data_IF_039690531572
#
_entry.id   IF_039690531572
#
_cell.length_a   1.000
_cell.length_b   1.000
_cell.length_c   1.000
_cell.angle_alpha   90.00
_cell.angle_beta   90.00
_cell.angle_gamma   90.00
#
_symmetry.space_group_name_H-M   'P 1'
#
loop_
_entity.id
_entity.type
_entity.pdbx_description
1 polymer ?
#
# COMPACT_ATOMS: atom_id res chain seq x y z
N UNK A 1 -1.98 23.56 16.15
CA UNK A 1 -2.80 23.13 15.15
C UNK A 1 -3.06 21.80 14.85
N UNK A 2 -4.29 21.07 15.01
CA UNK A 2 -4.53 20.06 14.62
C UNK A 2 -4.08 19.79 13.73
N UNK A 3 -2.99 18.25 13.74
CA UNK A 3 -2.85 17.93 12.45
C UNK A 3 -4.32 17.35 11.88
N UNK A 4 -4.71 17.78 10.48
CA UNK A 4 -5.50 17.14 9.89
C UNK A 4 -5.57 15.51 10.28
N UNK A 5 -5.86 14.40 10.93
CA UNK A 5 -5.65 13.06 10.87
C UNK A 5 -5.58 12.78 9.74
N UNK A 6 -6.32 12.73 9.37
CA UNK A 6 -6.89 12.31 7.86
C UNK A 6 -5.93 12.65 7.17
N UNK A 7 -5.74 13.78 6.80
CA UNK A 7 -5.08 14.59 5.33
C UNK A 7 -3.38 13.58 5.90
N UNK A 8 -3.18 13.21 6.90
CA UNK A 8 -1.68 12.54 7.19
C UNK A 8 -1.88 11.22 7.00
N UNK A 9 -2.86 10.89 7.27
CA UNK A 9 -3.12 9.60 6.87
C UNK A 9 -3.45 8.99 5.78
N UNK A 10 -4.14 9.57 5.01
CA UNK A 10 -4.65 10.17 2.80
C UNK A 10 -3.24 9.49 1.99
N UNK A 11 -2.25 10.57 2.65
CA UNK A 11 -1.27 11.05 2.02
C UNK A 11 -0.23 9.70 1.98
N UNK A 12 -0.13 9.03 3.21
CA UNK A 12 0.82 8.38 3.41
C UNK A 12 0.52 6.45 3.13
N UNK A 13 -0.88 6.75 3.10
CA UNK A 13 -1.08 5.50 2.44
C UNK A 13 -1.01 5.41 1.25
N UNK A 14 -1.25 6.18 0.70
CA UNK A 14 -1.17 6.60 -1.23
C UNK A 14 0.33 6.65 -1.71
N UNK A 15 1.03 7.22 -0.76
CA UNK A 15 2.61 7.02 -1.12
C UNK A 15 3.29 5.53 -0.57
N UNK A 16 2.52 4.94 0.66
CA UNK A 16 2.79 3.59 0.38
C UNK A 16 2.53 2.68 -0.39
N UNK A 17 1.68 2.81 -1.18
CA UNK A 17 0.64 1.84 -2.37
C UNK A 17 1.39 2.34 -3.66
N UNK A 18 1.45 3.52 -3.72
CA UNK A 18 1.91 3.79 -5.34
C UNK A 18 3.60 3.92 -5.32
N UNK A 19 4.13 3.71 -4.45
CA UNK A 19 5.54 4.04 -4.71
C UNK A 19 6.60 3.20 -5.10
N UNK A 20 5.79 1.60 -5.12
CA UNK A 20 6.53 0.75 -6.03
C UNK A 20 6.57 1.04 -7.54
N UNK A 21 5.32 1.82 -8.28
CA UNK A 21 4.80 1.50 -9.70
C UNK A 21 5.59 2.99 -10.15
N UNK A 22 6.18 4.30 -9.01
CA UNK A 22 6.42 5.42 -10.19
C UNK A 22 6.75 6.21 -8.91
N UNK A 23 7.34 7.33 -9.36
CA UNK A 23 7.57 8.52 -8.30
C UNK A 23 6.37 9.13 -7.58
N UNK A 24 6.11 9.53 -6.75
CA UNK A 24 5.56 9.86 -5.50
C UNK A 24 5.73 11.15 -4.97
N UNK A 25 4.87 12.41 -5.11
CA UNK A 25 5.73 13.37 -4.30
C UNK A 25 4.44 14.41 -3.52
N UNK A 26 4.57 13.57 -1.99
CA UNK A 26 3.33 14.44 -1.08
C UNK A 26 3.56 15.87 -0.91
N UNK A 27 2.67 16.13 -0.73
CA UNK A 27 2.67 17.88 -0.46
C UNK A 27 3.37 18.76 -1.10
N UNK A 28 3.37 18.60 -2.89
CA UNK A 28 3.53 18.88 -3.81
C UNK A 28 3.26 20.44 -4.09
N UNK A 29 4.98 21.60 -3.91
CA UNK A 29 4.43 23.04 -4.13
C UNK A 29 4.27 23.06 -5.65
N UNK A 30 3.19 23.51 -5.73
CA UNK A 30 2.24 24.26 -7.38
C UNK A 30 3.44 25.59 -7.71
N UNK A 31 4.36 25.37 -8.67
CA UNK A 31 5.31 26.54 -8.86
C UNK A 31 4.37 27.88 -8.78
N UNK A 32 4.70 28.81 -8.56
CA UNK A 32 4.12 30.36 -8.17
C UNK A 32 3.41 30.81 -7.21
N UNK A 33 2.74 29.93 -6.44
CA UNK A 33 1.98 29.90 -5.42
C UNK A 33 1.63 28.89 -4.18
N UNK A 34 1.40 29.80 -3.12
CA UNK A 34 1.32 28.99 -1.78
C UNK A 34 0.34 27.94 -1.68
N UNK A 35 0.57 27.26 -2.44
CA UNK A 35 -0.59 26.05 -2.89
C UNK A 35 0.12 24.23 -2.73
N UNK A 36 -0.52 23.32 -2.39
CA UNK A 36 -0.19 22.33 -2.61
C UNK A 36 -0.90 21.15 -3.16
N UNK A 37 -0.48 20.55 -4.01
CA UNK A 37 -1.16 19.06 -4.24
C UNK A 37 -1.02 18.16 -3.47
N UNK A 38 -1.58 17.42 -2.94
CA UNK A 38 -1.97 16.69 -1.72
C UNK A 38 -1.11 15.50 -2.04
N UNK A 39 -1.15 14.62 -2.86
CA UNK A 39 0.04 13.45 -3.68
C UNK A 39 -0.33 14.09 -5.13
N UNK A 40 1.15 13.92 -5.92
CA UNK A 40 1.15 14.02 -6.88
C UNK A 40 1.67 12.72 -7.32
N UNK A 41 1.66 11.64 -8.66
CA UNK A 41 1.99 10.53 -8.71
C UNK A 41 2.32 10.68 -9.93
N UNK A 42 3.78 10.20 -10.91
CA UNK A 42 3.98 9.81 -11.92
C UNK A 42 4.39 8.49 -12.28
N UNK A 43 3.54 7.85 -13.04
CA UNK A 43 3.70 6.28 -12.86
C UNK A 43 5.14 6.19 -13.93
N UNK A 44 6.00 4.67 -13.48
CA UNK A 44 7.31 4.55 -14.15
C UNK A 44 6.64 4.10 -15.66
N UNK A 45 7.18 4.59 -16.69
CA UNK A 45 7.70 3.24 -18.35
C UNK A 45 7.96 2.45 -18.47
N UNK A 46 8.21 1.51 -16.92
CA UNK A 46 8.83 0.35 -17.25
C UNK A 46 7.86 -0.55 -16.08
N UNK A 47 6.85 0.05 -15.43
CA UNK A 47 5.99 -0.79 -14.41
C UNK A 47 4.38 -0.36 -15.08
N UNK A 48 4.27 -1.51 -15.96
CA UNK A 48 3.12 -1.67 -16.33
C UNK A 48 2.31 -2.31 -15.08
N UNK A 49 1.30 -1.19 -14.30
CA UNK A 49 0.59 -1.98 -12.96
C UNK A 49 0.19 -3.13 -13.77
N UNK A 50 0.14 -4.23 -13.55
CA UNK A 50 -0.77 -5.16 -13.32
C UNK A 50 -2.43 -4.78 -12.63
N UNK A 51 -3.71 -4.84 -13.80
CA UNK A 51 -5.05 -4.32 -12.98
C UNK A 51 -5.04 -5.28 -11.54
N UNK A 52 -5.03 -6.25 -11.38
CA UNK A 52 -5.29 -7.33 -10.43
C UNK A 52 -4.49 -6.77 -9.23
N UNK A 53 -3.03 -5.93 -9.18
CA UNK A 53 -2.41 -5.66 -8.08
C UNK A 53 -3.05 -4.30 -7.59
N UNK A 54 -3.96 -3.21 -8.28
CA UNK A 54 -4.25 -2.17 -7.53
C UNK A 54 -5.70 -1.94 -8.34
N UNK A 55 -6.58 -3.01 -8.73
CA UNK A 55 -7.60 -2.54 -8.84
C UNK A 55 -7.78 -1.14 -9.45
N UNK A 56 -8.89 -0.48 -8.90
CA UNK A 56 -9.37 0.79 -9.50
C UNK A 56 -8.23 2.14 -9.60
N UNK A 57 -7.56 1.82 -8.14
CA UNK A 57 -6.41 2.79 -7.67
C UNK A 57 -5.36 2.88 -9.02
N UNK A 58 -5.36 1.23 -9.34
CA UNK A 58 -3.99 1.18 -10.56
C UNK A 58 -4.64 1.78 -11.98
N UNK A 59 -5.94 1.78 -12.23
CA UNK A 59 -6.50 2.16 -12.88
C UNK A 59 -6.76 3.80 -13.58
N UNK A 60 -6.54 4.44 -12.49
CA UNK A 60 -6.42 5.58 -11.90
C UNK A 60 -5.68 6.29 -12.28
N UNK A 61 -4.21 5.40 -11.95
CA UNK A 61 -2.82 6.10 -12.04
C UNK A 61 -2.10 6.02 -13.05
N UNK A 62 -2.55 5.22 -14.07
CA UNK A 62 -1.91 4.67 -15.42
C UNK A 62 -0.93 6.39 -16.21
N UNK A 63 -1.23 7.26 -15.81
CA UNK A 63 -0.93 8.46 -16.37
C UNK A 63 -0.35 9.21 -15.44
N UNK A 64 0.63 10.24 -15.56
CA UNK A 64 0.57 11.47 -14.46
C UNK A 64 -0.63 11.92 -13.82
N UNK A 65 -1.16 12.18 -12.11
CA UNK A 65 -1.88 12.58 -11.88
C UNK A 65 -2.02 12.96 -10.61
N UNK A 66 -2.69 14.19 -10.38
CA UNK A 66 -2.72 14.61 -8.61
C UNK A 66 -4.08 13.84 -7.95
N UNK A 67 -3.90 13.36 -6.69
CA UNK A 67 -4.87 13.06 -6.03
C UNK A 67 -4.75 13.63 -5.19
N UNK A 68 -6.44 13.95 -4.76
CA UNK A 68 -6.54 15.22 -3.67
C UNK A 68 -7.26 14.88 -2.74
N UNK A 69 -7.44 13.77 -1.62
CA UNK A 69 -8.44 12.99 -1.25
C UNK A 69 -9.33 14.33 0.04
N UNK A 70 -10.71 13.86 0.45
CA UNK A 70 -11.45 14.73 1.24
C UNK A 70 -12.02 14.04 1.98
N UNK A 71 -12.23 13.90 3.32
CA UNK A 71 -12.50 13.25 4.56
C UNK A 71 -13.98 13.26 3.94
N UNK A 72 -14.80 14.21 3.13
CA UNK A 72 -16.07 14.55 3.92
C UNK A 72 -16.90 15.53 1.97
N UNK A 73 -17.48 15.29 1.65
CA UNK A 73 -17.66 16.00 0.27
C UNK A 73 -16.89 17.38 0.01
N UNK A 74 -16.25 17.73 -0.60
CA UNK A 74 -15.74 18.83 -1.10
C UNK A 74 -16.72 20.18 -1.51
N UNK A 75 -16.59 20.71 -1.21
CA UNK A 75 -17.41 22.48 -1.33
C UNK A 75 -16.75 22.84 -2.65
N UNK A 76 -17.74 23.53 -3.75
CA UNK A 76 -17.62 24.03 -4.80
C UNK A 76 -16.38 24.96 -4.94
N UNK A 77 -16.31 25.68 -3.33
CA UNK A 77 -14.57 26.22 -3.59
C UNK A 77 -13.48 25.25 -3.60
N UNK A 78 -13.65 24.02 -2.98
CA UNK A 78 -12.50 23.19 -2.94
C UNK A 78 -12.23 22.74 -4.25
N UNK A 79 -13.45 22.42 -5.18
CA UNK A 79 -13.42 21.77 -6.14
C UNK A 79 -12.76 22.54 -7.63
N UNK A 80 -12.64 24.27 -7.68
CA UNK A 80 -12.41 24.91 -8.42
C UNK A 80 -11.10 25.11 -8.18
N UNK A 81 -10.31 25.02 -6.10
CA UNK A 81 -9.14 24.97 -5.78
C UNK A 81 -8.48 23.54 -6.35
N UNK A 82 -8.76 22.62 -6.75
CA UNK A 82 -8.15 21.23 -7.28
C UNK A 82 -8.44 21.68 -8.60
N UNK A 83 -9.21 21.99 -9.47
CA UNK A 83 -9.24 22.44 -10.77
C UNK A 83 -7.49 23.55 -11.12
N UNK A 84 -7.63 24.28 -10.14
CA UNK A 84 -6.86 25.62 -10.28
C UNK A 84 -5.30 25.11 -10.40
N UNK A 85 -4.77 23.63 -9.37
CA UNK A 85 -4.09 23.12 -9.12
C UNK A 85 -3.51 22.63 -9.97
N UNK A 86 -4.65 22.07 -11.04
CA UNK A 86 -4.47 20.83 -12.37
C UNK A 86 -3.63 21.83 -13.40
N UNK A 87 -4.70 22.74 -13.58
CA UNK A 87 -4.11 23.94 -14.56
C UNK A 87 -2.69 24.80 -14.83
N UNK A 88 -2.16 24.85 -13.40
CA UNK A 88 -1.33 25.38 -12.81
C UNK A 88 0.23 24.44 -12.96
N UNK A 89 0.03 22.90 -12.84
CA UNK A 89 0.77 21.73 -13.11
C UNK A 89 0.97 21.89 -14.28
N UNK A 90 -0.17 21.64 -15.08
CA UNK A 90 -0.05 21.54 -16.96
C UNK A 90 0.76 22.69 -17.48
N UNK A 91 0.63 24.45 -17.13
CA UNK A 91 1.74 25.31 -17.17
C UNK A 91 2.74 25.05 -16.90
N UNK A 92 3.52 24.11 -16.00
CA UNK A 92 4.86 23.66 -15.84
C UNK A 92 4.99 22.47 -16.99
N UNK A 93 4.41 21.84 -17.19
CA UNK A 93 4.39 20.56 -18.30
C UNK A 93 4.70 21.73 -19.37
N UNK A 94 3.77 22.13 -20.16
CA UNK A 94 3.92 23.25 -20.78
C UNK A 94 5.19 24.14 -20.95
N UNK A 95 5.76 24.46 -19.72
CA UNK A 95 7.16 25.07 -20.03
C UNK A 95 8.03 24.39 -20.16
N UNK A 96 8.26 23.50 -19.47
CA UNK A 96 9.44 21.90 -19.48
C UNK A 96 9.31 21.64 -20.76
N UNK A 97 8.33 21.43 -21.52
CA UNK A 97 8.19 21.13 -23.24
C UNK A 97 9.02 22.18 -24.07
N UNK A 98 8.61 23.44 -23.19
CA UNK A 98 9.01 24.48 -24.19
C UNK A 98 10.53 24.59 -24.23
N UNK A 99 10.95 24.20 -22.72
CA UNK A 99 12.02 24.37 -22.89
C UNK A 99 13.10 23.63 -23.56
N UNK A 100 12.84 21.92 -23.14
CA UNK A 100 12.97 20.58 -23.81
C UNK A 100 13.19 20.47 -25.36
N UNK A 101 12.53 21.79 -25.92
CA UNK A 101 11.88 21.61 -27.45
C UNK A 101 11.13 20.36 -27.84
N UNK A 102 10.08 19.86 -26.89
CA UNK A 102 9.27 18.61 -27.16
C UNK A 102 7.91 18.78 -27.37
N UNK A 103 7.30 18.17 -28.21
CA UNK A 103 5.97 17.97 -28.18
C UNK A 103 5.39 17.60 -27.13
N UNK A 104 4.61 18.43 -26.21
CA UNK A 104 3.50 17.59 -25.76
C UNK A 104 1.94 17.07 -26.39
N UNK A 105 1.86 15.74 -25.90
CA UNK A 105 0.20 15.21 -26.22
C UNK A 105 -0.48 15.22 -25.12
N UNK A 106 -1.43 15.72 -25.73
CA UNK A 106 -3.05 15.70 -24.75
C UNK A 106 -3.15 14.86 -23.64
N UNK A 107 -2.80 13.63 -24.15
CA UNK A 107 -2.72 12.02 -22.98
C UNK A 107 -1.68 12.28 -22.47
N UNK A 108 -0.57 13.02 -22.61
CA UNK A 108 0.49 12.73 -21.49
C UNK A 108 0.53 13.87 -20.37
N UNK A 109 -0.69 14.78 -20.06
CA UNK A 109 -0.86 15.55 -19.17
C UNK A 109 -1.23 15.19 -18.41
N UNK A 110 -0.81 15.48 -17.31
CA UNK A 110 -1.64 15.19 -15.60
C UNK A 110 -3.31 14.96 -15.42
N UNK A 111 -3.90 14.06 -14.93
CA UNK A 111 -5.38 14.02 -14.76
C UNK A 111 -5.56 13.96 -13.15
N UNK A 112 -6.67 14.74 -13.14
CA UNK A 112 -7.17 15.42 -11.74
C UNK A 112 -8.25 14.41 -11.12
N UNK A 113 -7.93 13.95 -9.79
CA UNK A 113 -8.75 12.77 -9.18
C UNK A 113 -9.02 13.04 -8.15
N UNK A 114 -10.11 13.60 -7.66
CA UNK A 114 -10.65 13.85 -6.19
C UNK A 114 -11.53 13.35 -5.58
N UNK A 115 -10.88 12.09 -4.54
CA UNK A 115 -11.20 11.42 -3.99
C UNK A 115 -12.25 11.69 -2.59
N UNK A 116 -13.31 11.91 -2.81
CA UNK A 116 -13.88 12.20 -1.79
C UNK A 116 -15.09 10.93 -1.08
N UNK A 117 -15.46 11.06 0.24
CA UNK A 117 -15.88 10.30 0.90
C UNK A 117 -17.23 9.87 0.41
N UNK A 118 -17.90 11.22 0.27
CA UNK A 118 -19.41 11.32 -0.53
C UNK A 118 -19.59 12.60 -1.95
N UNK A 119 -19.88 12.13 -2.56
CA UNK A 119 -20.63 13.33 -3.60
C UNK A 119 -22.25 13.13 -3.86
N UNK A 120 -22.60 14.53 -3.54
CA UNK A 120 -24.21 13.92 -3.62
C UNK A 120 -24.13 14.96 -5.44
N UNK A 121 -25.28 14.44 -5.54
CA UNK A 121 -25.84 14.69 -7.54
C UNK A 121 -26.03 16.31 -7.31
N UNK A 122 -26.07 17.29 -5.81
CA UNK A 122 -26.36 18.45 -6.48
C UNK A 122 -24.90 18.99 -6.90
N UNK A 123 -23.64 18.22 -6.09
CA UNK A 123 -22.48 18.93 -6.47
C UNK A 123 -21.58 18.50 -7.83
N UNK A 124 -22.22 16.90 -8.32
CA UNK A 124 -21.86 16.74 -9.17
C UNK A 124 -22.51 17.07 -10.57
N UNK A 125 -23.43 17.83 -10.25
CA UNK A 125 -24.46 18.40 -11.60
C UNK A 125 -24.21 19.54 -12.08
N UNK A 126 -23.48 19.99 -10.61
CA UNK A 126 -23.28 21.58 -10.46
C UNK A 126 -22.16 21.68 -11.46
N UNK A 127 -21.13 20.28 -11.55
CA UNK A 127 -19.54 20.85 -11.95
C UNK A 127 -20.01 19.74 -13.31
N UNK A 128 -21.13 19.49 -13.77
CA UNK A 128 -21.25 18.54 -15.10
C UNK A 128 -20.50 17.10 -15.12
N UNK A 129 -20.20 16.61 -13.70
CA UNK A 129 -19.58 15.66 -13.55
C UNK A 129 -20.83 14.32 -13.89
N UNK A 130 -20.10 13.32 -15.10
CA UNK A 130 -20.87 12.28 -15.37
C UNK A 130 -20.71 11.19 -15.09
N UNK A 131 -21.57 10.26 -14.99
CA UNK A 131 -21.13 8.74 -15.03
C UNK A 131 -21.25 8.28 -16.34
N UNK A 132 -20.55 7.35 -16.79
CA UNK A 132 -20.32 6.44 -18.15
C UNK A 132 -20.14 4.88 -17.59
N UNK A 133 -20.43 4.68 -18.99
CA UNK A 133 -20.10 2.55 -19.03
C UNK A 133 -19.18 2.13 -18.74
N UNK A 134 -18.15 2.75 -18.86
CA UNK A 134 -16.40 2.22 -18.56
C UNK A 134 -16.00 1.83 -17.06
N UNK A 135 -16.11 2.76 -16.54
CA UNK A 135 -16.23 3.26 -15.14
C UNK A 135 -16.84 2.32 -14.41
N UNK A 136 -17.00 2.03 -12.57
CA UNK A 136 -17.97 1.27 -12.00
C UNK A 136 -18.61 2.68 -11.51
N UNK A 137 -19.80 2.09 -10.20
CA UNK A 137 -20.36 2.66 -9.59
C UNK A 137 -19.46 3.91 -8.89
N UNK A 138 -19.51 4.89 -8.37
CA UNK A 138 -19.27 5.83 -7.94
C UNK A 138 -18.38 6.78 -8.29
N UNK A 139 -17.39 6.86 -9.57
CA UNK A 139 -16.73 7.23 -10.50
C UNK A 139 -17.40 8.51 -11.52
N UNK A 140 -16.84 9.83 -11.63
CA UNK A 140 -17.69 10.52 -12.15
C UNK A 140 -16.71 11.46 -12.96
N UNK A 141 -16.61 11.71 -14.03
CA UNK A 141 -16.05 12.24 -14.98
C UNK A 141 -16.06 13.46 -15.68
N UNK A 142 -15.53 14.76 -15.51
CA UNK A 142 -15.84 15.81 -16.65
C UNK A 142 -15.45 15.14 -18.23
N UNK A 143 -15.82 16.29 -19.29
CA UNK A 143 -15.40 16.41 -20.45
C UNK A 143 -13.97 15.71 -20.08
N UNK A 144 -13.66 14.96 -21.44
CA UNK A 144 -12.24 14.66 -21.46
C UNK A 144 -10.95 15.69 -22.15
N UNK A 145 -11.55 16.76 -22.31
CA UNK A 145 -10.31 18.41 -22.76
C UNK A 145 -10.55 18.94 -21.23
N UNK A 146 -11.40 18.17 -19.93
CA UNK A 146 -10.42 19.06 -18.58
C UNK A 146 -9.89 18.25 -17.45
N UNK A 147 -9.91 17.32 -17.95
CA UNK A 147 -8.82 16.29 -17.79
C UNK A 147 -9.05 15.83 -15.75
N UNK A 148 -10.06 15.70 -15.29
CA UNK A 148 -10.78 15.76 -14.26
C UNK A 148 -11.98 14.84 -13.75
N UNK A 149 -11.71 13.77 -12.86
CA UNK A 149 -12.90 13.45 -12.20
C UNK A 149 -12.82 13.33 -10.74
N UNK A 150 -14.12 12.67 -10.62
CA UNK A 150 -14.30 12.76 -8.90
C UNK A 150 -15.01 11.59 -8.71
N UNK A 151 -14.41 10.96 -7.74
CA UNK A 151 -14.81 9.39 -6.99
C UNK A 151 -15.41 9.72 -5.70
N UNK A 152 -16.61 9.24 -5.45
CA UNK A 152 -17.86 9.54 -4.54
C UNK A 152 -17.59 7.64 -4.04
N UNK A 153 -16.51 7.79 -2.96
CA UNK A 153 -16.28 6.73 -2.23
C UNK A 153 -17.08 5.78 -2.04
N UNK A 154 -18.02 6.05 -1.24
CA UNK A 154 -19.55 5.46 -0.21
C UNK A 154 -20.40 4.95 -1.80
N UNK A 155 -20.13 5.70 -3.20
CA UNK A 155 -20.95 4.60 -3.93
C UNK A 155 -19.92 3.79 -4.44
N UNK A 156 -18.36 3.11 -4.16
CA UNK A 156 -18.06 2.11 -5.17
C UNK A 156 -18.60 1.07 -4.75
N UNK A 157 -18.37 -0.24 -5.23
CA UNK A 157 -18.96 -1.76 -4.83
C UNK A 157 -17.86 -2.07 -4.15
N UNK A 158 -18.49 -2.76 -3.13
CA UNK A 158 -17.47 -3.83 -2.26
C UNK A 158 -17.04 -4.86 -3.23
N UNK A 159 -15.55 -4.42 -3.74
CA UNK A 159 -15.02 -5.16 -4.41
C UNK A 159 -13.76 -5.41 -4.37
N UNK A 160 -12.92 -6.16 -4.69
CA UNK A 160 -11.55 -6.40 -3.98
C UNK A 160 -10.77 -5.36 -4.48
N UNK A 161 -10.93 -4.91 -6.13
CA UNK A 161 -10.66 -3.95 -6.57
C UNK A 161 -10.98 -2.58 -6.50
N UNK A 162 -11.50 -2.29 -4.96
CA UNK A 162 -11.71 -0.72 -4.48
C UNK A 162 -11.02 -0.92 -3.22
N UNK A 163 -10.58 -1.34 -2.29
CA UNK A 163 -10.41 -2.01 -1.04
C UNK A 163 -9.72 -0.53 -1.02
N UNK A 164 -8.44 -0.17 -1.86
CA UNK A 164 -7.36 0.88 -1.23
C UNK A 164 -8.02 2.28 -1.39
N UNK A 165 -9.70 2.38 -2.28
CA UNK A 165 -10.03 3.52 -1.65
C UNK A 165 -10.47 3.79 -1.15
N UNK A 166 -11.44 3.07 -0.93
CA UNK A 166 -12.67 2.69 0.53
C UNK A 166 -11.89 2.56 1.98
N UNK A 167 -10.71 2.32 1.66
CA UNK A 167 -9.87 2.89 2.62
C UNK A 167 -9.92 4.19 3.77
N UNK A 168 -9.76 5.48 2.35
CA UNK A 168 -10.38 6.36 2.12
C UNK A 168 -11.76 7.25 2.84
N UNK A 169 -12.38 6.34 2.46
CA UNK A 169 -13.78 6.36 2.59
C UNK A 169 -14.14 6.82 4.77
N UNK A 170 -15.22 6.73 4.53
CA UNK A 170 -16.13 6.77 6.29
C UNK A 170 -16.99 5.69 6.41
N UNK A 171 -17.28 5.95 8.00
CA UNK A 171 -18.17 4.67 8.56
C UNK A 171 -18.52 3.10 7.78
N UNK A 172 -19.62 3.11 7.68
CA UNK A 172 -19.83 1.96 6.98
C UNK A 172 -18.66 0.95 5.77
N UNK A 173 -18.13 1.86 4.94
CA UNK A 173 -17.56 2.17 3.40
C UNK A 173 -15.94 1.70 4.31
N UNK A 174 -15.46 2.01 5.25
CA UNK A 174 -14.23 1.92 5.34
C UNK A 174 -13.94 0.82 6.59
N UNK A 175 -15.42 0.60 7.38
CA UNK A 175 -14.64 -0.28 8.08
C UNK A 175 -14.62 -1.90 7.20
N UNK A 176 -15.79 -1.77 6.50
CA UNK A 176 -15.72 -3.09 5.21
C UNK A 176 -14.27 -2.77 4.94
N UNK A 177 -13.96 -2.02 4.16
CA UNK A 177 -12.45 -2.39 3.37
C UNK A 177 -11.45 -2.49 4.61
N UNK A 178 -11.37 -1.98 5.77
CA UNK A 178 -10.28 -2.26 6.89
C UNK A 178 -10.53 -4.00 6.82
N UNK A 179 -12.12 -4.59 7.41
CA UNK A 179 -12.01 -5.60 7.42
C UNK A 179 -11.57 -6.55 6.48
N UNK A 180 -11.14 -5.87 5.01
CA UNK A 180 -11.18 -6.62 3.97
C UNK A 180 -9.72 -6.66 4.22
N UNK A 181 -8.91 -5.70 4.39
CA UNK A 181 -7.51 -5.61 4.34
C UNK A 181 -6.86 -6.40 5.52
N UNK A 182 -7.42 -6.78 6.87
CA UNK A 182 -7.43 -8.03 7.42
C UNK A 182 -7.42 -8.83 6.48
N UNK A 183 -8.28 -9.40 6.03
CA UNK A 183 -8.52 -10.83 5.29
C UNK A 183 -7.77 -11.22 4.60
N UNK A 184 -7.16 -9.94 3.71
CA UNK A 184 -5.92 -9.92 2.66
C UNK A 184 -4.99 -11.36 3.10
N UNK A 185 -4.08 -12.08 2.30
CA UNK A 185 -3.50 -12.92 2.59
C UNK A 185 -2.11 -12.58 3.58
N UNK A 186 -1.70 -12.98 4.57
CA UNK A 186 -0.86 -12.81 5.81
C UNK A 186 0.73 -12.39 5.17
N UNK A 187 1.52 -13.03 3.76
CA UNK A 187 2.32 -12.50 2.80
C UNK A 187 2.46 -11.46 2.01
N UNK A 188 1.40 -10.88 1.76
CA UNK A 188 0.93 -10.00 1.03
C UNK A 188 1.34 -8.92 1.81
N UNK A 189 2.60 -8.38 0.97
CA UNK A 189 3.78 -7.04 1.87
C UNK A 189 2.56 -5.91 1.91
N UNK A 190 1.80 -5.06 1.42
CA UNK A 190 0.92 -3.97 1.32
C UNK A 190 0.24 -4.46 2.23
N UNK A 191 -0.68 -5.40 2.66
CA UNK A 191 -1.22 -5.27 4.15
C UNK A 191 -0.68 -5.11 5.35
N UNK A 192 0.59 -5.46 5.68
CA UNK A 192 1.24 -5.50 6.73
C UNK A 192 1.18 -3.73 7.11
N UNK A 193 1.87 -2.92 5.82
CA UNK A 193 2.19 -1.77 5.53
C UNK A 193 1.10 -0.76 5.76
N UNK A 194 -0.19 -0.96 5.27
CA UNK A 194 -1.80 -0.76 5.39
C UNK A 194 -1.98 -0.90 6.95
N UNK A 195 -2.12 -1.90 7.58
CA UNK A 195 -2.35 -2.00 9.22
C UNK A 195 -1.50 -1.38 9.63
N UNK A 196 -0.20 -1.11 9.69
CA UNK A 196 1.01 -0.21 10.54
C UNK A 196 0.25 1.22 10.51
N UNK A 197 -0.03 1.30 9.23
CA UNK A 197 -0.60 2.99 8.84
C UNK A 197 -1.82 3.70 9.85
N UNK A 198 -2.99 2.57 9.44
CA UNK A 198 -4.25 2.42 9.92
C UNK A 198 -3.90 2.88 11.21
N UNK A 199 -3.13 1.44 11.85
CA UNK A 199 -2.52 1.39 13.38
C UNK A 199 -2.25 2.81 14.17
N UNK A 200 -1.43 3.86 13.33
CA UNK A 200 -0.64 4.82 13.46
C UNK A 200 -2.28 6.55 13.40
N UNK A 201 -2.90 6.55 12.45
CA UNK A 201 -4.13 7.02 12.18
C UNK A 201 -4.67 6.45 13.60
N UNK A 202 -5.54 5.39 13.92
CA UNK A 202 -6.02 5.55 15.37
C UNK A 202 -5.12 5.62 16.72
N UNK A 203 -4.12 5.82 16.37
CA UNK A 203 -4.18 6.49 17.87
C UNK A 203 -3.52 7.76 17.95
N UNK A 204 -3.57 8.56 16.71
CA UNK A 204 -3.46 9.87 16.52
C UNK A 204 -5.16 10.87 16.44
N UNK A 205 -6.12 9.41 16.38
CA UNK A 205 -7.42 10.24 16.40
C UNK A 205 -7.81 10.00 17.74
N UNK A 206 -7.34 8.88 18.81
CA UNK A 206 -7.42 8.68 19.94
C UNK A 206 -6.78 10.03 21.05
N UNK A 207 -5.98 10.49 20.28
CA UNK A 207 -5.52 11.73 21.20
C UNK A 207 -5.80 12.83 20.92
N UNK A 208 -6.85 12.81 20.11
CA UNK A 208 -7.34 14.27 19.54
C UNK A 208 -9.00 13.99 19.67
N UNK A 209 -9.48 13.22 19.95
CA UNK A 209 -10.54 12.73 21.15
C UNK A 209 -11.95 12.76 20.07
N UNK A 210 -11.54 12.14 18.65
CA UNK A 210 -12.73 12.49 17.80
C UNK A 210 -13.74 11.31 17.59
N UNK A 211 -15.06 11.75 18.33
CA UNK A 211 -16.19 10.65 18.70
C UNK A 211 -16.81 10.03 17.99
N UNK A 212 -16.99 10.77 16.53
CA UNK A 212 -17.27 9.85 14.98
C UNK A 212 -16.85 8.21 14.86
N UNK A 213 -15.36 8.31 15.17
CA UNK A 213 -14.35 7.29 14.66
C UNK A 213 -14.62 5.97 15.58
N UNK A 214 -15.37 6.29 17.12
CA UNK A 214 -14.87 4.99 18.30
C UNK A 214 -15.60 3.68 17.93
N UNK A 215 -16.45 3.86 16.85
CA UNK A 215 -16.42 2.42 16.48
C UNK A 215 -15.33 1.39 15.27
N UNK A 216 -14.77 2.44 14.28
CA UNK A 216 -14.02 2.28 14.01
C UNK A 216 -12.87 1.82 14.70
N UNK A 217 -12.54 2.54 15.69
CA UNK A 217 -11.50 1.81 16.82
C UNK A 217 -11.49 0.67 17.62
N UNK A 218 -12.59 -0.11 17.29
CA UNK A 218 -13.44 -1.18 17.92
C UNK A 218 -12.68 -2.14 17.52
N UNK A 219 -13.53 -2.22 15.57
CA UNK A 219 -12.87 -2.99 14.65
C UNK A 219 -11.29 -3.29 14.68
N UNK A 220 -10.79 -1.90 14.58
CA UNK A 220 -8.99 -1.87 14.72
C UNK A 220 -8.52 -2.88 15.41
N UNK A 221 -9.18 -2.80 17.06
CA UNK A 221 -8.02 -2.99 18.09
C UNK A 221 -8.58 -4.56 18.21
N UNK A 222 -8.98 -5.53 17.84
CA UNK A 222 -9.14 -6.96 18.19
C UNK A 222 -7.96 -7.67 17.24
N UNK A 223 -8.63 -7.28 15.70
CA UNK A 223 -8.34 -7.97 14.75
C UNK A 223 -6.17 -7.53 14.65
N UNK A 224 -6.53 -6.14 15.06
CA UNK A 224 -4.90 -5.76 14.72
C UNK A 224 -3.91 -6.27 15.63
N UNK A 225 -4.29 -6.15 17.13
CA UNK A 225 -3.91 -7.00 18.04
C UNK A 225 -3.31 -8.31 17.91
N UNK A 226 -4.63 -9.18 17.62
CA UNK A 226 -4.21 -10.76 17.30
C UNK A 226 -3.24 -10.45 15.92
N UNK A 227 -3.39 -9.83 15.00
CA UNK A 227 -2.29 -9.74 13.69
C UNK A 227 -0.82 -9.22 14.37
N UNK A 228 -0.69 -8.68 15.01
CA UNK A 228 0.33 -7.77 15.34
C UNK A 228 1.18 -8.80 16.54
N UNK A 229 0.53 -9.59 17.57
CA UNK A 229 0.75 -11.08 17.99
C UNK A 229 1.56 -12.01 17.26
N UNK A 230 0.13 -12.39 15.78
CA UNK A 230 0.93 -13.59 14.89
C UNK A 230 2.05 -12.94 14.57
N UNK A 231 2.50 -11.87 13.74
CA UNK A 231 3.13 -11.26 12.96
C UNK A 231 4.76 -10.85 13.74
N UNK A 232 4.96 -10.89 14.89
CA UNK A 232 5.62 -11.03 16.02
C UNK A 232 6.40 -12.14 16.30
N UNK A 233 5.32 -13.23 16.87
CA UNK A 233 5.23 -14.69 16.49
C UNK A 233 6.13 -15.33 15.78
N UNK A 234 5.79 -14.81 14.57
CA UNK A 234 6.14 -15.91 13.20
C UNK A 234 7.43 -14.88 12.71
N UNK A 235 7.59 -13.52 13.18
CA UNK A 235 9.21 -13.26 13.10
C UNK A 235 10.21 -13.92 13.99
N UNK A 236 9.47 -14.12 15.13
CA UNK A 236 10.61 -14.53 16.07
C UNK A 236 11.22 -15.86 15.54
N UNK A 237 10.07 -16.58 15.17
CA UNK A 237 10.28 -18.39 14.91
C UNK A 237 10.83 -18.43 14.03
N UNK A 238 11.09 -17.28 12.58
CA UNK A 238 11.39 -17.42 11.34
C UNK A 238 12.91 -17.13 11.68
N UNK A 239 13.48 -15.75 12.43
CA UNK A 239 14.65 -15.10 13.32
C UNK A 239 15.37 -16.60 13.45
N UNK A 240 14.86 -17.29 14.98
CA UNK A 240 15.39 -18.17 15.61
C UNK A 240 15.40 -19.30 14.27
N UNK A 241 14.79 -19.89 13.71
CA UNK A 241 15.18 -20.98 12.14
C UNK A 241 16.23 -20.30 11.06
N UNK A 242 16.13 -19.13 10.93
CA UNK A 242 17.48 -18.96 10.27
C UNK A 242 18.75 -18.69 10.79
N UNK A 243 18.73 -18.32 11.69
CA UNK A 243 19.97 -18.04 13.01
C UNK A 243 20.74 -19.10 13.26
N UNK A 244 19.07 -20.50 13.67
CA UNK A 244 19.77 -21.70 13.82
C UNK A 244 20.23 -22.56 12.72
N UNK A 245 20.16 -22.42 11.45
CA UNK A 245 20.57 -22.96 10.13
C UNK A 245 21.85 -22.45 10.09
N UNK A 246 22.21 -20.66 9.91
CA UNK A 246 23.55 -20.44 9.76
C UNK A 246 24.22 -20.94 11.08
N UNK A 247 23.68 -20.79 12.09
CA UNK A 247 24.86 -21.43 13.60
C UNK A 247 25.30 -22.58 13.04
N UNK A 248 24.12 -24.09 12.74
CA UNK A 248 24.46 -25.22 12.56
C UNK A 248 25.21 -25.45 11.33
N UNK A 249 25.23 -24.83 10.15
CA UNK A 249 25.97 -25.04 8.96
C UNK A 249 27.25 -24.14 9.30
N UNK A 250 27.57 -23.30 10.25
CA UNK A 250 29.10 -22.90 10.00
C UNK A 250 29.49 -23.95 11.28
N UNK A 251 28.96 -24.62 12.58
CA UNK A 251 29.57 -25.72 13.37
C UNK A 251 29.59 -26.96 12.47
N UNK A 252 29.19 -27.43 11.53
CA UNK A 252 29.02 -28.60 10.77
C UNK A 252 30.59 -27.88 9.78
N UNK A 253 30.64 -26.89 9.32
CA UNK A 253 31.47 -26.92 8.63
C UNK A 253 32.75 -26.61 9.42
N UNK A 254 33.16 -26.18 10.12
CA UNK A 254 33.75 -26.05 11.29
C UNK A 254 34.53 -27.55 11.85
N UNK A 255 33.43 -28.30 11.89
CA UNK A 255 34.31 -29.51 12.49
C UNK A 255 34.20 -30.64 11.47
N UNK A 256 33.11 -31.21 10.61
CA UNK A 256 33.50 -31.54 9.71
C UNK A 256 34.53 -31.63 8.24
N UNK A 257 34.59 -30.00 8.07
CA UNK A 257 35.04 -29.51 6.63
C UNK A 257 34.22 -29.44 5.96
N UNK A 258 34.02 -29.07 5.02
CA UNK A 258 33.33 -28.22 3.37
C UNK A 258 32.00 -29.58 3.60
N UNK A 259 31.13 -29.17 3.27
CA UNK A 259 29.65 -29.36 3.46
C UNK A 259 29.20 -29.40 1.38
N UNK A 260 28.59 -30.52 1.03
CA UNK A 260 27.88 -30.99 -0.44
C UNK A 260 26.79 -29.51 -0.43
N UNK A 261 26.71 -29.00 -1.23
CA UNK A 261 25.85 -28.10 -1.88
C UNK A 261 24.32 -28.84 -1.18
N UNK A 262 24.05 -30.60 -1.53
CA UNK A 262 23.10 -30.75 -1.69
C UNK A 262 22.35 -31.10 0.08
N UNK A 263 23.40 -31.72 0.94
CA UNK A 263 23.23 -31.53 2.04
C UNK A 263 23.15 -30.34 2.88
N UNK A 264 23.57 -29.29 2.05
CA UNK A 264 23.34 -28.23 2.63
C UNK A 264 22.04 -27.50 2.71
N UNK A 265 20.76 -28.16 1.49
CA UNK A 265 19.65 -27.74 1.63
C UNK A 265 19.16 -28.36 1.93
N UNK A 266 19.42 -29.81 2.39
CA UNK A 266 18.72 -30.71 3.36
C UNK A 266 18.43 -30.16 4.88
N UNK A 267 20.03 -29.66 5.07
CA UNK A 267 20.35 -29.09 6.87
C UNK A 267 18.80 -27.69 6.86
N UNK A 268 18.68 -26.67 5.98
CA UNK A 268 18.20 -25.56 5.24
C UNK A 268 16.79 -26.11 5.23
N UNK A 269 16.18 -27.50 5.08
CA UNK A 269 14.89 -27.76 5.04
C UNK A 269 14.54 -28.20 6.36
N UNK A 270 15.30 -28.49 7.42
CA UNK A 270 14.89 -28.75 8.73
C UNK A 270 14.16 -27.65 9.12
N UNK A 271 12.68 -28.27 10.37
CA UNK A 271 12.33 -27.16 11.61
C UNK A 271 13.13 -27.49 12.03
N UNK A 272 12.69 -26.12 13.20
CA UNK A 272 13.61 -25.33 14.76
C UNK A 272 14.01 -26.70 15.35
N UNK A 273 12.85 -27.91 15.50
CA UNK A 273 13.39 -28.66 16.50
C UNK A 273 14.71 -29.42 15.83
N UNK A 274 14.39 -30.04 14.62
CA UNK A 274 15.11 -30.61 14.40
C UNK A 274 17.17 -29.95 14.01
N UNK A 275 16.85 -28.73 13.71
CA UNK A 275 18.24 -27.75 13.79
C UNK A 275 18.47 -27.92 15.08
N UNK A 276 17.81 -27.82 16.04
CA UNK A 276 18.24 -28.22 17.52
C UNK A 276 18.65 -29.16 18.28
N UNK A 277 17.74 -30.52 17.61
CA UNK A 277 18.63 -31.48 17.91
C UNK A 277 20.35 -32.04 16.99
N UNK A 278 20.19 -31.75 15.81
CA UNK A 278 21.17 -31.53 15.10
C UNK A 278 22.49 -30.85 15.74
N UNK A 279 22.27 -29.77 16.48
CA UNK A 279 22.97 -29.15 17.08
C UNK A 279 23.72 -29.48 18.45
N UNK A 280 23.03 -30.85 18.58
CA UNK A 280 23.34 -31.42 19.84
C UNK A 280 24.62 -32.54 19.42
N UNK A 281 23.69 -33.24 18.41
CA UNK A 281 24.54 -33.89 18.03
C UNK A 281 25.42 -34.29 17.21
N UNK A 282 25.59 -32.82 16.20
CA UNK A 282 27.08 -32.45 15.83
C UNK A 282 27.70 -32.14 16.90
N UNK A 283 27.67 -32.49 18.22
CA UNK A 283 29.10 -32.40 19.30
C UNK A 283 29.80 -34.10 19.10
N UNK A 284 29.37 -34.75 18.21
CA UNK A 284 29.71 -36.38 18.35
C UNK A 284 30.11 -36.75 16.80
N UNK A 285 29.75 -35.25 15.74
CA UNK A 285 30.65 -35.97 14.54
C UNK A 285 31.99 -35.63 14.35
N UNK A 286 32.72 -36.80 13.56
CA UNK A 286 33.86 -36.51 13.26
C UNK A 286 34.18 -36.72 11.79
N UNK A 287 33.31 -37.04 10.87
CA UNK A 287 33.12 -37.36 9.30
C UNK A 287 31.93 -36.86 8.56
N UNK A 288 31.97 -36.28 7.36
CA UNK A 288 30.86 -35.88 6.48
C UNK A 288 29.71 -36.94 6.79
N UNK A 289 29.89 -38.19 6.51
CA UNK A 289 29.09 -39.75 7.09
C UNK A 289 28.83 -39.40 8.11
N UNK A 290 28.98 -39.05 9.13
CA UNK A 290 28.04 -39.00 10.57
C UNK A 290 26.91 -38.73 10.22
N UNK A 291 26.84 -36.98 9.86
CA UNK A 291 25.57 -35.55 9.24
C UNK A 291 24.65 -36.96 8.25
N UNK A 292 25.18 -37.58 7.55
CA UNK A 292 24.54 -38.15 6.32
C UNK A 292 23.22 -39.16 7.18
N UNK A 293 24.22 -39.93 8.10
CA UNK A 293 23.59 -41.13 8.64
C UNK A 293 22.42 -40.57 9.59
N UNK A 294 22.81 -39.56 9.85
CA UNK A 294 22.06 -38.40 11.08
C UNK A 294 20.74 -37.77 10.12
N UNK A 295 21.01 -37.47 8.98
CA UNK A 295 19.98 -37.01 8.44
C UNK A 295 18.91 -38.11 7.50
N UNK A 296 19.61 -39.14 7.20
CA UNK A 296 18.75 -39.62 7.13
C UNK A 296 17.71 -40.71 8.00
N UNK A 297 18.51 -40.96 9.04
CA UNK A 297 17.22 -41.52 10.68
C UNK A 297 16.33 -40.20 11.36
N UNK A 298 16.63 -39.33 10.87
CA UNK A 298 15.50 -38.21 11.17
C UNK A 298 15.22 -37.46 10.18
N UNK A 299 14.93 -37.57 8.79
CA UNK A 299 14.48 -37.09 8.03
C UNK A 299 14.02 -37.62 6.86
N UNK A 300 14.14 -38.93 7.07
CA UNK A 300 13.17 -39.92 6.15
C UNK A 300 12.38 -40.67 7.34
N UNK A 301 11.18 -39.65 7.28
CA UNK A 301 10.20 -40.08 8.03
C UNK A 301 8.84 -39.03 7.48
#
# INVERSE_FOLDING_TARGET
MAKNSFDSFSKQLLEEILSPYGAVEVSREVPGESQFVDVYFEPSSQSEIAPQELGLLGHITQTPCLLEPFRNQPTPSEVRSCLLKLYQVHGDYQRKARREKAAILENDLPHLWILASSASENLLNGFGFSANNDWPSGVYLLHPSLRTAIISINQLPRLEETIFLRLLGKGQTQKQAVDEVIGLDAEDSRRSAILRLLASWKISLEITGQAEEEELMMVLSQAYLEWEQQTEQRGEQKGRQEEAQALILRLLTRRIGDIAPEVRSQVQALSLAQLESLGEALLDFFTPSDLESWLASNVAG
#
